data_IF_061476016165
#
_entry.id   IF_061476016165
#
_cell.length_a   1.000
_cell.length_b   1.000
_cell.length_c   1.000
_cell.angle_alpha   90.00
_cell.angle_beta   90.00
_cell.angle_gamma   90.00
#
_symmetry.space_group_name_H-M   'P 1'
#
loop_
_entity.id
_entity.type
_entity.pdbx_description
1 polymer ?
#
# COMPACT_ATOMS: atom_id res chain seq x y z
N UNK A 1 -51.53 -14.10 -40.84
CA UNK A 1 -50.72 -12.77 -41.35
C UNK A 1 -51.00 -13.07 -43.29
N UNK A 2 -51.18 -12.06 -43.56
CA UNK A 2 -51.45 -12.05 -45.29
C UNK A 2 -50.09 -12.40 -45.80
N UNK A 3 -50.18 -13.09 -46.72
CA UNK A 3 -49.09 -13.86 -47.75
C UNK A 3 -47.94 -12.95 -48.40
N UNK A 4 -48.61 -11.73 -48.42
CA UNK A 4 -47.32 -10.10 -49.14
C UNK A 4 -46.65 -10.23 -47.54
N UNK A 5 -46.97 -10.17 -46.07
CA UNK A 5 -46.00 -9.88 -45.20
C UNK A 5 -45.17 -10.86 -44.64
N UNK A 6 -45.81 -12.40 -45.10
CA UNK A 6 -44.87 -13.63 -44.91
C UNK A 6 -43.68 -13.29 -45.76
N UNK A 7 -43.60 -13.18 -47.26
CA UNK A 7 -42.84 -12.92 -48.19
C UNK A 7 -41.82 -11.44 -47.44
N UNK A 8 -42.67 -10.45 -47.29
CA UNK A 8 -41.57 -9.71 -47.11
C UNK A 8 -40.75 -9.39 -45.64
N UNK A 9 -41.11 -10.42 -44.21
CA UNK A 9 -40.41 -10.43 -43.55
C UNK A 9 -39.57 -11.60 -43.77
N UNK A 10 -39.53 -12.46 -45.04
CA UNK A 10 -38.63 -13.38 -45.19
C UNK A 10 -37.40 -12.88 -45.79
N UNK A 11 -38.03 -11.87 -46.63
CA UNK A 11 -37.31 -11.02 -47.22
C UNK A 11 -36.26 -10.23 -46.41
N UNK A 12 -36.47 -9.73 -45.53
CA UNK A 12 -35.82 -8.93 -44.51
C UNK A 12 -34.65 -9.32 -43.32
N UNK A 13 -35.12 -10.87 -43.30
CA UNK A 13 -34.54 -11.72 -42.51
C UNK A 13 -33.52 -12.72 -43.47
N UNK A 14 -34.09 -12.53 -44.77
CA UNK A 14 -32.71 -13.28 -45.70
C UNK A 14 -31.76 -12.03 -45.89
N UNK A 15 -32.21 -10.86 -46.06
CA UNK A 15 -31.17 -8.92 -46.09
C UNK A 15 -30.17 -8.48 -44.84
N UNK A 16 -30.95 -9.35 -43.77
CA UNK A 16 -30.02 -8.95 -42.44
C UNK A 16 -28.77 -10.40 -42.12
N UNK A 17 -29.82 -11.54 -42.85
CA UNK A 17 -28.39 -12.45 -42.92
C UNK A 17 -26.76 -12.11 -43.84
N UNK A 18 -27.57 -11.35 -44.97
CA UNK A 18 -26.47 -11.37 -46.09
C UNK A 18 -25.17 -10.34 -45.31
N UNK A 19 -26.38 -9.18 -44.72
CA UNK A 19 -25.54 -8.17 -44.28
C UNK A 19 -24.65 -8.48 -42.99
N UNK A 20 -25.32 -9.29 -41.98
CA UNK A 20 -24.19 -10.06 -41.01
C UNK A 20 -22.75 -11.31 -41.75
N UNK A 21 -23.40 -11.97 -42.96
CA UNK A 21 -22.21 -12.04 -43.82
C UNK A 21 -21.22 -11.68 -43.87
N UNK A 22 -21.61 -10.75 -44.61
CA UNK A 22 -20.36 -9.72 -44.99
C UNK A 22 -20.25 -8.67 -44.12
N UNK A 23 -20.46 -8.70 -43.06
CA UNK A 23 -19.77 -7.83 -42.04
C UNK A 23 -18.78 -8.81 -41.35
N UNK A 24 -19.22 -9.87 -41.22
CA UNK A 24 -17.85 -10.58 -40.63
C UNK A 24 -17.06 -11.57 -41.49
N UNK A 25 -17.27 -11.68 -42.96
CA UNK A 25 -16.26 -11.32 -43.93
C UNK A 25 -15.19 -10.40 -43.91
N UNK A 26 -16.21 -9.25 -43.86
CA UNK A 26 -15.09 -8.05 -43.49
C UNK A 26 -14.18 -7.79 -42.16
N UNK A 27 -14.63 -8.15 -41.10
CA UNK A 27 -13.72 -8.55 -40.01
C UNK A 27 -12.87 -9.00 -40.07
N UNK A 28 -13.14 -10.33 -40.30
CA UNK A 28 -11.77 -11.54 -40.90
C UNK A 28 -10.70 -11.13 -41.77
N UNK A 29 -10.69 -10.20 -42.45
CA UNK A 29 -9.49 -9.82 -43.72
C UNK A 29 -9.21 -8.41 -43.25
N UNK A 30 -9.49 -7.30 -42.64
CA UNK A 30 -9.24 -6.15 -41.89
C UNK A 30 -9.21 -6.03 -40.86
N UNK A 31 -8.86 -6.95 -40.13
CA UNK A 31 -8.63 -7.00 -38.65
C UNK A 31 -10.15 -6.51 -37.80
N UNK A 32 -10.92 -6.28 -38.43
CA UNK A 32 -11.85 -5.33 -37.72
C UNK A 32 -12.98 -5.63 -36.76
N UNK A 33 -12.72 -5.18 -35.85
CA UNK A 33 -14.10 -5.88 -34.96
C UNK A 33 -15.51 -5.07 -34.82
N UNK A 34 -16.41 -5.58 -35.18
CA UNK A 34 -17.57 -4.65 -35.68
C UNK A 34 -18.29 -4.46 -34.30
N UNK A 35 -17.93 -4.97 -33.07
CA UNK A 35 -18.72 -4.57 -31.89
C UNK A 35 -17.87 -3.61 -30.92
N UNK A 36 -18.11 -2.45 -31.54
CA UNK A 36 -17.96 -1.05 -30.37
C UNK A 36 -19.40 -0.28 -30.62
N UNK A 37 -20.25 -0.99 -31.29
CA UNK A 37 -21.49 0.25 -31.62
C UNK A 37 -22.82 -0.84 -31.12
N UNK A 38 -22.91 -1.30 -30.35
CA UNK A 38 -24.11 -1.78 -29.85
C UNK A 38 -23.75 -2.45 -28.05
N UNK A 39 -23.00 -1.76 -27.41
CA UNK A 39 -23.44 -2.07 -25.96
C UNK A 39 -24.56 -2.18 -25.92
N UNK A 40 -25.72 -3.12 -25.24
CA UNK A 40 -26.74 -3.48 -24.49
C UNK A 40 -26.42 -2.57 -22.82
N UNK A 41 -26.65 -0.94 -23.28
CA UNK A 41 -27.12 -0.34 -21.91
C UNK A 41 -28.03 -0.86 -21.24
N UNK A 42 -27.52 -1.38 -19.49
CA UNK A 42 -28.48 -1.79 -18.52
C UNK A 42 -27.84 -3.15 -17.97
N UNK A 43 -26.63 -3.73 -18.10
CA UNK A 43 -25.58 -4.54 -17.67
C UNK A 43 -24.28 -3.98 -17.20
N UNK A 44 -23.63 -2.70 -17.46
CA UNK A 44 -23.04 -2.45 -17.04
C UNK A 44 -21.91 -2.24 -15.16
N UNK A 45 -21.13 -2.99 -14.79
CA UNK A 45 -20.88 -2.89 -13.36
C UNK A 45 -20.50 -1.90 -13.31
N UNK A 46 -21.36 -1.09 -12.24
CA UNK A 46 -20.97 0.23 -12.08
C UNK A 46 -19.56 0.45 -11.31
N UNK A 47 -19.19 1.17 -12.35
CA UNK A 47 -17.52 1.62 -11.56
C UNK A 47 -17.53 2.34 -10.38
N UNK A 48 -16.77 2.22 -9.31
CA UNK A 48 -15.97 2.86 -8.07
C UNK A 48 -17.33 3.58 -7.56
N UNK A 49 -18.51 2.57 -6.58
CA UNK A 49 -19.25 2.92 -6.03
C UNK A 49 -19.30 3.24 -4.76
N UNK A 50 -19.38 4.37 -4.49
CA UNK A 50 -19.18 4.74 -2.53
C UNK A 50 -20.27 3.92 -1.87
N UNK A 51 -19.73 3.42 -0.70
CA UNK A 51 -21.03 2.85 0.52
C UNK A 51 -21.13 1.54 -0.44
N UNK A 52 -20.64 0.77 -1.88
CA UNK A 52 -20.74 -0.58 -1.95
C UNK A 52 -19.34 -1.20 -1.83
N UNK A 53 -19.32 -2.29 -1.44
CA UNK A 53 -17.78 -2.96 -1.38
C UNK A 53 -18.00 -3.98 -1.66
N UNK A 54 -16.61 -5.17 -1.65
CA UNK A 54 -16.67 -5.92 -1.22
C UNK A 54 -15.57 -6.63 -0.65
N UNK A 55 -15.88 -7.51 0.21
CA UNK A 55 -15.06 -8.01 1.58
C UNK A 55 -14.64 -9.42 0.71
N UNK A 56 -13.19 -9.29 1.27
CA UNK A 56 -12.36 -10.25 0.57
C UNK A 56 -12.36 -11.74 2.06
N UNK A 57 -12.43 -12.55 2.03
CA UNK A 57 -12.50 -12.82 2.94
C UNK A 57 -11.10 -14.75 2.28
N UNK A 58 -10.46 -15.04 3.48
CA UNK A 58 -10.13 -16.04 3.52
C UNK A 58 -10.76 -17.87 3.65
N UNK A 59 -10.48 -18.76 2.76
CA UNK A 59 -11.33 -20.40 3.03
C UNK A 59 -12.17 -20.45 5.03
N UNK A 60 -11.43 -19.91 5.46
CA UNK A 60 -11.64 -20.00 6.73
C UNK A 60 -12.89 -18.55 7.66
N UNK A 61 -12.78 -17.63 6.59
CA UNK A 61 -13.73 -16.32 6.77
C UNK A 61 -13.52 -15.20 7.72
N UNK A 62 -12.09 -15.47 7.72
CA UNK A 62 -11.38 -14.41 8.35
C UNK A 62 -11.01 -13.08 6.80
N UNK A 63 -11.41 -12.11 7.21
CA UNK A 63 -11.33 -11.07 6.51
C UNK A 63 -10.40 -10.50 6.03
N UNK A 64 -9.37 -10.54 4.64
CA UNK A 64 -8.15 -9.70 4.21
C UNK A 64 -8.82 -8.69 3.78
N UNK A 65 -9.20 -8.27 2.92
CA UNK A 65 -9.73 -6.63 2.46
C UNK A 65 -10.76 -6.26 2.26
N UNK A 66 -11.21 -4.96 1.88
CA UNK A 66 -12.40 -4.71 1.43
C UNK A 66 -11.72 -3.96 0.51
N UNK A 67 -13.05 -3.47 -0.45
CA UNK A 67 -13.02 -2.51 -1.51
C UNK A 67 -14.30 -2.13 -2.70
N UNK A 68 -14.44 -0.62 -2.76
CA UNK A 68 -15.84 -0.14 -3.09
C UNK A 68 -15.09 -0.74 -4.46
N UNK A 69 -15.19 -1.34 -5.35
CA UNK A 69 -15.47 -1.47 -6.90
C UNK A 69 -15.46 -3.22 -6.66
N UNK A 70 -16.07 -3.90 -8.07
CA UNK A 70 -16.30 -4.89 -8.80
C UNK A 70 -15.00 -5.61 -8.58
N UNK A 71 -15.44 -6.81 -7.78
CA UNK A 71 -14.56 -8.65 -7.76
C UNK A 71 -14.77 -9.48 -8.32
N UNK A 72 -13.84 -9.69 -9.43
CA UNK A 72 -14.42 -11.07 -10.26
C UNK A 72 -13.43 -12.42 -10.00
N UNK A 73 -14.18 -13.38 -9.98
CA UNK A 73 -13.34 -14.38 -10.19
C UNK A 73 -11.76 -14.62 -10.71
N UNK A 74 -10.77 -15.14 -10.31
CA UNK A 74 -9.63 -14.88 -10.51
C UNK A 74 -8.91 -13.61 -10.55
N UNK A 75 -9.42 -12.77 -9.84
CA UNK A 75 -8.58 -11.70 -9.60
C UNK A 75 -8.12 -11.74 -8.43
N UNK A 76 -7.08 -10.97 -7.62
CA UNK A 76 -5.84 -11.37 -6.66
C UNK A 76 -5.45 -10.69 -6.12
N UNK A 77 -5.16 -11.03 -4.53
CA UNK A 77 -4.70 -10.19 -3.48
C UNK A 77 -3.40 -10.40 -2.62
N UNK A 78 -2.21 -9.24 -3.22
CA UNK A 78 -1.11 -9.36 -1.98
C UNK A 78 -1.37 -8.17 -0.46
N UNK A 79 -2.01 -9.37 0.57
CA UNK A 79 -2.01 -8.66 1.76
C UNK A 79 -0.68 -8.22 2.63
N UNK A 80 -1.36 -7.36 3.20
CA UNK A 80 0.18 -6.60 4.49
C UNK A 80 1.25 -7.67 4.51
N UNK A 81 0.91 -8.89 4.49
CA UNK A 81 1.76 -9.88 5.24
C UNK A 81 2.50 -10.63 3.97
N UNK A 82 2.50 -10.21 3.08
CA UNK A 82 2.92 -10.66 1.95
C UNK A 82 2.69 -11.92 1.58
N UNK A 83 1.29 -12.77 2.16
CA UNK A 83 0.25 -13.77 1.36
C UNK A 83 -0.30 -13.25 0.21
N UNK A 84 -0.16 -14.20 -0.66
CA UNK A 84 -1.32 -13.93 -2.46
C UNK A 84 -2.15 -14.84 -1.81
N UNK A 85 -3.82 -14.38 -2.35
CA UNK A 85 -4.71 -15.30 -2.76
C UNK A 85 -5.41 -14.80 -3.94
N UNK A 86 -6.28 -15.58 -4.15
CA UNK A 86 -7.01 -15.63 -5.75
C UNK A 86 -8.51 -15.83 -5.52
N UNK A 87 -9.30 -15.02 -5.74
CA UNK A 87 -10.36 -14.84 -5.79
C UNK A 87 -11.30 -15.96 -6.50
N UNK A 88 -11.68 -17.36 -5.63
CA UNK A 88 -12.02 -18.36 -6.14
C UNK A 88 -13.27 -18.16 -6.35
N UNK A 89 -14.27 -18.04 -5.38
CA UNK A 89 -16.01 -17.65 -5.71
C UNK A 89 -16.08 -16.67 -5.01
N UNK A 90 -17.22 -16.15 -5.66
CA UNK A 90 -18.07 -14.79 -5.15
C UNK A 90 -20.03 -15.42 -4.68
N UNK A 91 -20.12 -14.39 -3.64
CA UNK A 91 -21.31 -14.79 -3.05
C UNK A 91 -22.13 -13.33 -2.45
N UNK A 92 -22.62 -12.74 -3.68
CA UNK A 92 -22.89 -11.05 -3.49
C UNK A 92 -21.54 -10.56 -3.57
N UNK A 93 -21.54 -9.77 -2.00
CA UNK A 93 -20.42 -8.77 -1.96
C UNK A 93 -19.92 -9.56 -1.04
N UNK A 94 -19.09 -10.90 -0.95
CA UNK A 94 -18.15 -11.55 -0.14
C UNK A 94 -17.36 -12.11 -1.47
N UNK A 95 -16.31 -12.13 -1.49
CA UNK A 95 -15.40 -12.93 -2.28
C UNK A 95 -14.38 -13.72 -1.08
N UNK A 96 -14.73 -14.84 -1.75
CA UNK A 96 -13.77 -15.98 -1.24
C UNK A 96 -12.46 -16.34 -1.86
N UNK A 97 -11.44 -16.42 -1.37
CA UNK A 97 -9.87 -16.31 -1.95
C UNK A 97 -9.36 -17.44 -1.17
N UNK A 98 -8.91 -18.29 -2.12
CA UNK A 98 -7.55 -19.46 -1.83
C UNK A 98 -6.01 -18.89 -1.85
N UNK A 99 -5.58 -19.56 -0.19
CA UNK A 99 -4.09 -18.47 -0.72
C UNK A 99 -3.35 -19.19 -1.71
N UNK A 100 -3.04 -18.71 -2.62
CA UNK A 100 -2.06 -19.70 -3.57
C UNK A 100 -0.40 -19.21 -2.78
N UNK A 101 -0.01 -18.75 -2.42
CA UNK A 101 1.82 -18.65 -2.23
C UNK A 101 1.74 -17.18 -1.18
N UNK A 102 2.93 -16.90 -0.98
CA UNK A 102 4.16 -15.96 -0.40
C UNK A 102 4.43 -15.31 -1.34
N UNK A 103 4.64 -13.78 -1.56
CA UNK A 103 5.57 -12.80 -2.20
C UNK A 103 6.84 -12.45 -1.76
N UNK A 104 8.02 -12.73 -1.81
CA UNK A 104 9.04 -12.36 -1.46
C UNK A 104 9.57 -10.82 -2.03
N UNK A 105 8.52 -10.24 -1.11
CA UNK A 105 8.69 -8.44 -1.20
C UNK A 105 9.78 -7.80 -0.75
N UNK A 106 10.93 -8.28 -1.63
CA UNK A 106 12.18 -7.85 -1.01
C UNK A 106 12.79 -6.62 -1.80
N UNK A 107 13.45 -5.32 -1.01
CA UNK A 107 14.10 -4.68 -2.00
C UNK A 107 15.62 -5.24 -2.18
N UNK A 108 16.15 -6.29 -3.31
CA UNK A 108 16.96 -6.62 -3.81
C UNK A 108 17.77 -5.21 -4.30
N UNK A 109 19.04 -5.40 -4.38
CA UNK A 109 19.60 -4.17 -4.81
C UNK A 109 19.22 -3.60 -5.87
N UNK A 110 20.31 -2.93 -6.73
CA UNK A 110 19.87 -2.80 -8.62
C UNK A 110 20.59 -3.26 -9.01
N UNK A 111 19.15 -4.84 -9.28
CA UNK A 111 19.38 -5.83 -10.05
C UNK A 111 18.63 -5.18 -11.13
N UNK A 112 19.05 -5.01 -12.19
CA UNK A 112 18.44 -4.50 -13.59
C UNK A 112 18.87 -5.30 -14.04
N UNK A 113 18.50 -6.88 -14.46
CA UNK A 113 18.81 -7.59 -15.39
C UNK A 113 18.48 -7.10 -16.33
N UNK A 114 19.19 -6.43 -17.28
CA UNK A 114 18.75 -6.27 -18.71
C UNK A 114 17.70 -7.29 -19.02
N UNK A 115 16.36 -7.03 -19.21
CA UNK A 115 15.79 -7.53 -20.01
C UNK A 115 16.23 -7.42 -21.47
N UNK A 116 16.22 -8.60 -22.47
CA UNK A 116 16.73 -8.14 -23.89
C UNK A 116 16.19 -7.10 -24.72
N UNK A 117 16.28 -6.06 -25.41
CA UNK A 117 15.60 -5.16 -26.50
C UNK A 117 14.45 -5.88 -27.02
N UNK A 118 13.59 -5.72 -26.60
CA UNK A 118 11.94 -5.70 -27.07
C UNK A 118 11.46 -4.49 -27.04
N UNK A 119 12.03 -4.06 -28.35
CA UNK A 119 11.52 -2.60 -28.54
C UNK A 119 10.44 -1.67 -27.80
N UNK A 120 11.31 -1.23 -26.63
CA UNK A 120 10.64 0.21 -25.90
C UNK A 120 10.84 0.99 -27.33
N UNK A 121 10.33 2.06 -28.14
CA UNK A 121 10.91 2.61 -29.13
C UNK A 121 11.76 3.68 -28.35
N UNK A 122 12.92 4.27 -28.70
CA UNK A 122 14.33 5.25 -28.64
C UNK A 122 13.31 6.27 -28.18
N UNK A 123 12.27 6.96 -27.82
CA UNK A 123 11.84 8.37 -27.60
C UNK A 123 12.06 8.80 -26.66
N UNK A 124 12.90 9.70 -27.00
CA UNK A 124 13.79 10.63 -25.90
C UNK A 124 14.42 10.52 -25.06
N UNK A 125 15.88 11.22 -24.70
CA UNK A 125 16.36 11.21 -23.42
C UNK A 125 16.06 11.63 -22.11
N UNK A 126 14.31 11.23 -22.02
CA UNK A 126 13.88 11.52 -21.25
C UNK A 126 14.60 11.57 -19.32
N UNK A 127 14.07 12.83 -19.28
CA UNK A 127 14.97 12.92 -17.77
C UNK A 127 14.49 11.32 -17.03
N UNK A 128 15.59 10.96 -16.37
CA UNK A 128 15.95 9.85 -15.45
C UNK A 128 14.88 10.61 -13.79
N UNK A 129 14.69 11.47 -13.52
CA UNK A 129 13.93 11.74 -12.50
C UNK A 129 12.96 12.85 -12.87
N UNK A 130 12.27 12.44 -13.80
CA UNK A 130 10.56 12.96 -13.78
C UNK A 130 9.79 11.53 -13.46
N UNK A 131 8.92 12.19 -12.26
CA UNK A 131 7.30 11.50 -12.06
C UNK A 131 6.17 12.37 -13.06
N UNK A 132 5.20 11.70 -13.30
CA UNK A 132 4.22 12.05 -13.62
C UNK A 132 3.09 11.81 -13.18
N UNK A 133 1.63 12.13 -12.49
CA UNK A 133 0.83 12.24 -11.41
C UNK A 133 -0.47 12.55 -12.39
N UNK A 134 -1.39 12.05 -12.45
CA UNK A 134 -2.81 12.54 -12.77
C UNK A 134 -3.90 11.69 -11.94
N UNK A 135 -4.95 12.51 -12.05
CA UNK A 135 -6.36 11.59 -11.73
C UNK A 135 -7.54 11.33 -12.24
N UNK A 136 -8.14 10.28 -12.63
CA UNK A 136 -8.95 9.66 -13.79
C UNK A 136 -10.52 9.73 -12.16
N UNK A 137 -10.56 10.34 -11.67
CA UNK A 137 -12.01 10.40 -11.04
C UNK A 137 -10.87 11.96 -10.11
N UNK A 138 -11.16 12.76 -11.41
CA UNK A 138 -11.32 14.49 -10.26
C UNK A 138 -12.24 14.72 -8.95
N UNK A 139 -13.23 14.44 -8.84
CA UNK A 139 -14.18 15.16 -8.05
C UNK A 139 -13.90 14.40 -6.56
N UNK A 140 -13.30 12.88 -6.55
CA UNK A 140 -12.93 12.40 -5.16
C UNK A 140 -12.57 13.35 -3.97
N UNK A 141 -13.34 13.31 -2.69
CA UNK A 141 -13.13 14.00 -1.91
C UNK A 141 -13.81 13.46 -0.47
N UNK A 142 -13.09 13.85 0.92
CA UNK A 142 -13.02 13.27 1.82
C UNK A 142 -14.14 14.09 2.02
N UNK A 143 -15.08 13.27 3.48
CA UNK A 143 -16.18 13.70 4.19
C UNK A 143 -15.68 14.42 5.00
N UNK A 144 -14.93 14.34 6.14
CA UNK A 144 -14.71 14.85 7.31
C UNK A 144 -14.16 16.14 7.15
N UNK A 145 -13.45 16.21 6.01
CA UNK A 145 -12.88 17.59 6.00
C UNK A 145 -12.91 18.56 4.53
N UNK A 146 -13.72 18.05 3.53
CA UNK A 146 -14.26 18.52 2.37
C UNK A 146 -15.83 18.67 2.60
N UNK A 147 -16.48 17.90 3.75
CA UNK A 147 -17.58 17.84 3.39
C UNK A 147 -18.62 17.31 2.84
N UNK A 148 -18.13 16.14 1.91
CA UNK A 148 -18.91 15.58 0.65
C UNK A 148 -17.88 14.48 0.41
N UNK A 149 -18.24 13.66 -0.05
CA UNK A 149 -17.02 12.53 -0.96
C UNK A 149 -17.09 13.04 -1.90
N UNK A 150 -17.69 13.68 -3.27
CA UNK A 150 -17.33 13.97 -4.47
C UNK A 150 -17.74 15.69 -4.48
N UNK A 151 -17.27 16.43 -5.15
CA UNK A 151 -16.48 17.74 -5.64
C UNK A 151 -16.30 17.73 -7.40
N UNK A 152 -17.06 18.01 -8.21
CA UNK A 152 -16.54 17.80 -9.61
C UNK A 152 -15.86 18.66 -9.85
N UNK A 153 -14.89 18.37 -10.14
CA UNK A 153 -13.14 18.17 -11.06
C UNK A 153 -12.82 19.61 -10.23
N UNK A 154 -12.70 19.36 -8.94
CA UNK A 154 -12.27 20.16 -7.75
C UNK A 154 -12.22 19.32 -6.30
N UNK A 155 -12.12 18.09 -6.42
CA UNK A 155 -12.24 17.29 -5.49
C UNK A 155 -10.42 17.04 -4.45
N UNK A 156 -10.99 16.62 -3.41
CA UNK A 156 -9.74 16.78 -2.40
C UNK A 156 -9.01 16.25 -2.72
N UNK A 157 -9.20 14.82 -3.45
CA UNK A 157 -7.87 14.00 -3.74
C UNK A 157 -6.74 15.35 -4.73
N UNK A 158 -7.39 15.89 -5.39
CA UNK A 158 -6.37 16.71 -6.09
C UNK A 158 -5.34 17.55 -4.61
N UNK A 159 -5.47 17.52 -3.93
CA UNK A 159 -5.16 18.57 -2.54
C UNK A 159 -4.05 17.22 -2.01
N UNK A 160 -4.22 16.23 -2.21
CA UNK A 160 -3.41 14.66 -1.72
C UNK A 160 -2.28 14.41 -2.97
N UNK A 161 -2.56 14.80 -4.00
CA UNK A 161 -1.79 14.22 -5.05
C UNK A 161 -1.08 15.86 -4.88
N UNK A 162 -1.69 16.69 -5.35
CA UNK A 162 -0.29 17.87 -4.55
C UNK A 162 0.68 18.04 -3.65
N UNK A 163 0.22 17.15 -2.45
CA UNK A 163 1.27 16.88 -1.74
C UNK A 163 2.39 15.75 -2.28
N UNK A 164 1.66 14.71 -2.11
CA UNK A 164 2.41 13.86 -3.43
C UNK A 164 3.40 14.31 -4.04
N UNK A 165 3.35 15.54 -4.62
CA UNK A 165 3.61 15.41 -5.78
C UNK A 165 5.07 16.95 -5.31
N UNK A 166 4.93 17.55 -4.29
CA UNK A 166 5.71 18.37 -3.58
C UNK A 166 6.58 17.31 -2.58
N UNK A 167 6.18 16.48 -2.13
CA UNK A 167 7.07 15.64 -1.15
C UNK A 167 7.86 15.19 -1.78
N UNK A 168 8.18 14.86 -2.73
CA UNK A 168 8.49 14.44 -4.39
C UNK A 168 9.59 15.39 -4.85
N UNK A 169 8.85 16.56 -5.25
CA UNK A 169 10.30 17.76 -5.39
C UNK A 169 11.10 17.99 -4.07
N UNK A 170 10.27 17.99 -2.74
CA UNK A 170 11.45 18.24 -1.82
C UNK A 170 12.70 17.07 -1.68
N UNK A 171 11.97 15.90 -2.32
CA UNK A 171 13.28 14.96 -2.52
C UNK A 171 14.07 15.08 -3.43
N UNK A 172 13.91 16.16 -4.42
CA UNK A 172 14.83 16.11 -5.66
C UNK A 172 13.97 15.78 -6.97
N UNK A 173 13.02 14.91 -6.37
CA UNK A 173 11.91 14.96 -7.89
C UNK A 173 11.07 15.63 -8.67
N UNK A 174 11.73 15.68 -10.01
CA UNK A 174 10.63 16.33 -11.29
C UNK A 174 9.74 15.66 -11.24
N UNK A 175 8.55 16.93 -11.02
CA UNK A 175 7.15 16.22 -11.27
C UNK A 175 6.20 17.50 -12.16
N UNK A 176 5.67 16.35 -13.02
CA UNK A 176 4.33 16.74 -13.44
C UNK A 176 3.82 16.20 -12.57
N UNK A 177 2.22 17.53 -12.15
CA UNK A 177 1.52 16.64 -11.52
C UNK A 177 0.06 17.60 -12.79
N UNK A 178 -0.58 16.76 -13.19
CA UNK A 178 -1.61 17.22 -13.93
C UNK A 178 -2.85 16.88 -12.92
N UNK A 179 -3.95 18.08 -13.10
CA UNK A 179 -5.37 18.29 -12.72
C UNK A 179 -6.58 18.90 -13.17
N UNK A 180 -6.15 18.38 -14.81
CA UNK A 180 -7.37 18.59 -15.50
C UNK A 180 -8.04 17.41 -15.64
N UNK A 181 -9.45 18.19 -15.50
CA UNK A 181 -11.10 17.43 -14.87
C UNK A 181 -11.23 16.42 -15.92
N UNK A 182 -11.71 15.01 -15.29
CA UNK A 182 -11.77 14.12 -16.26
C UNK A 182 -13.43 13.97 -16.25
N UNK A 183 -14.15 14.50 -15.66
CA UNK A 183 -15.90 15.03 -15.08
C UNK A 183 -16.58 13.99 -16.54
N UNK A 184 -17.99 13.88 -16.54
CA UNK A 184 -18.60 13.26 -14.99
C UNK A 184 -17.87 12.20 -14.40
N UNK A 185 -18.13 11.84 -13.02
CA UNK A 185 -17.36 10.44 -12.63
C UNK A 185 -18.56 9.32 -12.94
N UNK A 186 -18.14 8.90 -14.55
CA UNK A 186 -18.65 7.61 -15.24
C UNK A 186 -17.58 6.67 -16.01
N UNK A 187 -17.88 5.33 -16.33
CA UNK A 187 -16.73 4.50 -17.35
C UNK A 187 -15.89 4.99 -18.11
N UNK A 188 -16.53 6.62 -19.15
CA UNK A 188 -15.80 7.32 -19.62
C UNK A 188 -14.64 7.79 -19.12
N UNK A 189 -14.33 8.42 -17.73
CA UNK A 189 -13.52 8.97 -16.62
C UNK A 189 -11.84 8.49 -17.22
N UNK A 190 -11.78 7.00 -17.33
CA UNK A 190 -10.81 6.48 -17.84
C UNK A 190 -10.60 6.62 -19.86
N UNK A 191 -11.42 7.09 -20.01
CA UNK A 191 -11.28 7.23 -21.50
C UNK A 191 -10.67 8.49 -21.88
N UNK A 192 -11.36 9.79 -20.84
CA UNK A 192 -10.78 11.02 -20.71
C UNK A 192 -9.13 11.32 -20.21
N UNK A 193 -9.41 10.40 -18.94
CA UNK A 193 -7.84 10.36 -18.83
C UNK A 193 -6.63 9.73 -19.08
N UNK A 194 -7.05 9.11 -19.58
CA UNK A 194 -6.33 7.93 -21.23
C UNK A 194 -5.36 9.36 -21.72
N UNK A 195 -5.99 10.21 -22.21
CA UNK A 195 -5.86 11.47 -23.51
C UNK A 195 -4.41 12.14 -22.12
N UNK A 196 -4.67 12.31 -21.34
CA UNK A 196 -3.69 13.03 -20.50
C UNK A 196 -2.95 12.25 -20.04
N UNK A 197 -2.90 11.09 -19.36
CA UNK A 197 -2.00 10.01 -19.29
C UNK A 197 -1.35 9.98 -20.33
N UNK A 198 -1.57 9.58 -21.92
CA UNK A 198 -0.47 9.92 -22.70
C UNK A 198 -0.04 10.79 -22.98
N UNK A 199 -0.54 11.84 -23.13
CA UNK A 199 0.30 13.60 -23.13
C UNK A 199 1.76 14.07 -21.85
N UNK A 200 1.25 13.52 -20.38
CA UNK A 200 2.35 12.71 -20.17
C UNK A 200 3.20 12.24 -20.03
N UNK A 201 3.43 11.20 -20.70
CA UNK A 201 4.04 10.29 -21.54
C UNK A 201 5.08 10.86 -21.98
N UNK A 202 4.62 11.59 -23.30
CA UNK A 202 5.34 12.40 -24.45
C UNK A 202 6.59 13.40 -23.26
N UNK A 203 6.55 13.53 -22.19
CA UNK A 203 7.51 14.19 -21.37
C UNK A 203 8.60 13.28 -21.19
N UNK A 204 8.37 11.94 -21.29
CA UNK A 204 9.53 10.83 -21.01
C UNK A 204 9.53 10.46 -19.40
N UNK A 205 8.58 10.54 -18.60
CA UNK A 205 8.40 10.17 -17.16
C UNK A 205 8.82 8.81 -16.64
N UNK A 206 9.79 8.80 -15.64
CA UNK A 206 10.10 7.85 -15.20
C UNK A 206 8.90 6.92 -14.83
N UNK A 207 7.84 7.10 -13.76
CA UNK A 207 6.53 6.65 -13.73
C UNK A 207 5.76 7.46 -14.01
N UNK A 208 4.08 6.93 -14.00
CA UNK A 208 3.29 7.63 -13.68
C UNK A 208 2.35 6.82 -12.81
N UNK A 209 1.65 8.00 -12.20
CA UNK A 209 0.80 7.48 -10.77
C UNK A 209 -1.07 8.15 -11.35
N UNK A 210 -1.62 7.64 -10.93
CA UNK A 210 -2.79 7.65 -11.05
C UNK A 210 -3.95 7.92 -9.56
N UNK A 211 -3.81 8.83 -9.12
CA UNK A 211 -4.24 9.08 -7.41
C UNK A 211 -5.63 8.86 -6.67
N UNK A 212 -5.83 8.17 -6.02
CA UNK A 212 -7.51 8.07 -6.06
C UNK A 212 -7.58 7.86 -4.49
N UNK A 213 -8.98 7.54 -4.26
CA UNK A 213 -9.51 6.97 -2.61
C UNK A 213 -10.75 6.39 -2.94
N UNK A 214 -10.48 5.32 -2.23
CA UNK A 214 -11.19 4.22 -2.09
C UNK A 214 -13.00 4.64 -1.49
N UNK A 215 -13.82 3.83 -1.48
CA UNK A 215 -15.22 4.36 -1.48
C UNK A 215 -15.96 3.35 -0.66
N UNK A 216 -15.02 2.64 0.75
CA UNK A 216 -15.29 1.85 1.53
C UNK A 216 -15.72 2.82 3.14
N UNK A 217 -16.74 2.38 3.44
CA UNK A 217 -17.22 3.17 4.35
C UNK A 217 -16.69 3.27 5.83
N UNK A 218 -16.19 2.18 5.85
CA UNK A 218 -15.41 1.91 6.98
C UNK A 218 -13.92 2.54 6.65
N UNK A 219 -13.65 3.81 8.10
CA UNK A 219 -12.53 4.71 7.69
C UNK A 219 -11.08 4.02 8.57
N UNK A 220 -11.69 3.14 9.43
CA UNK A 220 -10.26 2.74 10.22
C UNK A 220 -9.79 1.45 9.99
N UNK A 221 -10.58 0.52 8.47
CA UNK A 221 -10.05 0.19 7.60
C UNK A 221 -8.35 0.19 6.55
N UNK A 222 -8.80 1.50 6.76
CA UNK A 222 -7.49 2.07 6.22
C UNK A 222 -6.91 3.19 7.18
N UNK A 223 -7.30 3.43 8.28
CA UNK A 223 -6.62 4.12 9.30
C UNK A 223 -5.55 3.61 9.67
N UNK A 224 -4.07 3.78 10.06
CA UNK A 224 -3.14 3.55 10.80
C UNK A 224 -3.02 4.77 11.76
N UNK A 225 -2.38 4.16 13.19
CA UNK A 225 -1.67 5.29 14.10
C UNK A 225 -0.10 4.55 14.29
N UNK A 226 0.62 5.79 14.38
CA UNK A 226 1.40 5.63 15.11
C UNK A 226 2.37 7.05 16.05
N UNK A 227 2.62 6.36 17.24
CA UNK A 227 2.71 7.82 18.19
C UNK A 227 2.02 8.49 18.42
N UNK A 228 0.71 8.49 18.08
CA UNK A 228 -0.27 9.17 18.56
C UNK A 228 -0.99 10.18 17.35
N UNK A 229 -0.09 10.05 16.13
CA UNK A 229 -0.08 10.45 14.73
C UNK A 229 -1.04 9.74 13.90
N UNK A 230 -2.31 9.82 13.06
CA UNK A 230 -2.90 8.80 12.25
C UNK A 230 -2.62 9.09 10.91
N UNK A 231 -2.65 8.28 10.02
CA UNK A 231 -2.33 8.51 8.91
C UNK A 231 -3.20 7.22 7.95
N UNK A 232 -3.70 7.54 6.47
CA UNK A 232 -4.23 6.78 5.25
C UNK A 232 -3.35 5.79 4.88
N UNK A 233 -3.50 4.12 5.07
CA UNK A 233 -2.94 3.47 4.33
C UNK A 233 -2.87 3.81 2.91
N UNK A 234 -2.34 2.62 2.03
CA UNK A 234 -2.33 2.97 0.41
C UNK A 234 -2.77 1.63 0.11
N UNK A 235 -3.60 1.35 -0.69
CA UNK A 235 -3.92 0.15 -1.60
C UNK A 235 -3.37 0.40 -3.28
N UNK A 236 -2.30 -0.24 -3.56
CA UNK A 236 -1.75 -0.45 -4.42
C UNK A 236 -2.60 -1.33 -5.89
N UNK A 237 -2.96 -0.50 -6.90
CA UNK A 237 -3.61 -1.30 -7.83
C UNK A 237 -3.24 -1.61 -8.95
N UNK A 238 -3.17 -2.90 -9.32
CA UNK A 238 -2.60 -3.12 -10.77
C UNK A 238 -3.80 -4.00 -11.73
N UNK A 239 -3.68 -3.31 -13.11
CA UNK A 239 -4.82 -3.89 -13.87
C UNK A 239 -3.96 -5.54 -14.61
N UNK A 240 -5.11 -6.26 -14.67
CA UNK A 240 -4.63 -7.73 -14.96
C UNK A 240 -5.19 -7.83 -16.64
N UNK A 241 -5.67 -6.78 -17.45
CA UNK A 241 -6.52 -6.94 -18.46
C UNK A 241 -5.07 -6.03 -19.03
N UNK A 242 -3.93 -5.77 -19.05
CA UNK A 242 -3.09 -4.99 -20.29
C UNK A 242 -1.51 -6.19 -20.05
N UNK A 243 -1.12 -5.75 -21.07
CA UNK A 243 0.39 -6.88 -22.14
C UNK A 243 1.54 -5.86 -20.47
N UNK A 244 1.23 -4.86 -20.16
CA UNK A 244 2.54 -4.56 -18.96
C UNK A 244 2.10 -5.63 -17.67
N UNK A 245 1.25 -5.96 -17.48
CA UNK A 245 1.14 -6.35 -15.70
C UNK A 245 1.94 -7.12 -14.95
N UNK A 246 2.96 -7.73 -15.50
CA UNK A 246 3.43 -8.22 -15.19
C UNK A 246 4.88 -7.21 -14.49
N UNK A 247 4.61 -6.34 -15.17
CA UNK A 247 5.75 -5.32 -14.79
C UNK A 247 5.20 -4.14 -14.11
N UNK A 248 4.10 -3.88 -14.45
CA UNK A 248 3.58 -2.75 -13.37
C UNK A 248 3.39 -3.99 -11.86
N UNK A 249 3.04 -4.87 -12.08
CA UNK A 249 3.25 -6.12 -10.79
C UNK A 249 4.40 -5.39 -9.73
N UNK A 250 5.56 -6.13 -10.57
CA UNK A 250 7.07 -6.18 -9.97
C UNK A 250 7.06 -4.35 -9.80
N UNK A 251 6.49 -3.72 -10.41
CA UNK A 251 6.82 -2.13 -10.19
C UNK A 251 6.13 -1.81 -8.53
N UNK A 252 4.78 -2.02 -8.42
CA UNK A 252 4.16 -2.38 -7.16
C UNK A 252 4.53 -2.81 -5.99
N UNK A 253 5.22 -4.10 -6.38
CA UNK A 253 6.11 -4.93 -5.84
C UNK A 253 7.23 -4.65 -5.01
N UNK A 254 8.02 -3.49 -5.78
CA UNK A 254 9.04 -2.86 -5.50
C UNK A 254 8.99 -1.80 -4.76
N UNK A 255 7.39 -0.60 -4.81
CA UNK A 255 7.26 0.02 -3.38
C UNK A 255 6.63 -0.12 -2.76
N UNK A 256 5.99 -1.35 -2.37
CA UNK A 256 5.88 -2.33 -1.42
C UNK A 256 6.56 -2.63 -0.43
N UNK A 257 7.97 -3.21 -0.99
CA UNK A 257 9.19 -3.53 -0.31
C UNK A 257 9.72 -1.99 0.11
N UNK A 258 9.90 -1.28 -0.43
CA UNK A 258 10.21 0.02 0.25
C UNK A 258 9.53 0.80 1.19
N UNK A 259 8.24 0.41 1.16
CA UNK A 259 7.20 1.05 2.29
C UNK A 259 7.60 0.41 3.13
N UNK A 260 7.33 -1.00 2.91
CA UNK A 260 7.30 -2.24 4.45
C UNK A 260 8.37 -1.66 5.01
N UNK A 261 9.86 -1.41 4.58
CA UNK A 261 11.17 -1.63 5.19
C UNK A 261 11.29 -0.16 5.65
N UNK A 262 10.42 1.09 5.19
CA UNK A 262 10.82 2.49 5.69
C UNK A 262 9.48 3.43 6.60
N UNK A 263 8.52 2.26 6.57
CA UNK A 263 7.09 3.04 7.04
C UNK A 263 6.13 1.96 7.26
N UNK A 264 6.70 0.12 7.73
CA UNK A 264 6.14 -0.31 8.63
C UNK A 264 4.68 -0.34 8.77
N UNK A 265 3.57 -1.08 7.79
CA UNK A 265 2.00 -0.74 7.69
C UNK A 265 1.46 0.09 7.05
N UNK A 266 2.28 0.99 6.09
CA UNK A 266 1.62 2.17 4.83
C UNK A 266 0.98 1.70 3.60
N UNK A 267 1.47 0.58 3.83
CA UNK A 267 1.03 -0.46 2.32
C UNK A 267 -0.42 -1.30 2.77
N UNK A 268 -1.49 -1.07 2.30
CA UNK A 268 -2.35 -1.97 3.07
C UNK A 268 -2.49 -3.51 1.95
N UNK A 269 -2.11 -3.34 1.10
CA UNK A 269 -1.86 -4.60 0.00
C UNK A 269 -1.63 -3.99 -1.23
N UNK A 270 -1.43 -5.09 -2.21
CA UNK A 270 -1.66 -4.77 -3.90
C UNK A 270 -2.64 -5.85 -4.14
N UNK A 271 -3.94 -4.74 -4.88
CA UNK A 271 -4.67 -6.05 -5.50
C UNK A 271 -4.75 -5.73 -7.31
N UNK A 272 -4.66 -6.84 -7.58
CA UNK A 272 -4.76 -7.44 -8.77
C UNK A 272 -5.96 -7.87 -9.51
N UNK A 273 -6.90 -6.72 -10.24
CA UNK A 273 -7.89 -6.66 -10.55
C UNK A 273 -8.32 -7.16 -11.99
N UNK A 274 -9.32 -7.31 -12.89
CA UNK A 274 -10.35 -7.06 -14.03
C UNK A 274 -10.05 -5.65 -14.15
N UNK A 275 -9.60 -5.49 -15.58
CA UNK A 275 -9.31 -3.87 -16.48
C UNK A 275 -7.99 -3.48 -16.47
N UNK A 276 -7.60 -2.53 -17.23
CA UNK A 276 -6.32 -1.94 -17.50
C UNK A 276 -5.46 -0.88 -16.29
N UNK A 277 -6.89 0.03 -16.22
CA UNK A 277 -6.68 1.21 -15.79
C UNK A 277 -5.22 2.24 -15.98
N UNK A 278 -5.38 2.29 -17.31
CA UNK A 278 -4.39 3.12 -18.52
C UNK A 278 -2.64 2.32 -18.28
N UNK A 279 -2.93 1.35 -17.42
CA UNK A 279 -1.51 0.72 -17.05
C UNK A 279 -0.86 -0.09 -17.97
N UNK A 280 -1.15 -0.30 -19.64
CA UNK A 280 -1.49 -0.66 -20.67
C UNK A 280 -0.17 0.63 -21.40
N UNK A 281 0.01 1.66 -20.75
CA UNK A 281 0.58 2.67 -21.38
C UNK A 281 1.83 2.64 -20.95
N UNK A 282 2.21 1.97 -20.04
CA UNK A 282 3.95 1.97 -19.53
C UNK A 282 4.04 1.26 -18.46
N UNK A 283 5.25 0.34 -18.14
CA UNK A 283 5.47 -0.49 -17.32
C UNK A 283 5.81 -0.62 -16.07
N UNK A 284 5.53 1.21 -15.63
CA UNK A 284 5.30 1.42 -14.61
C UNK A 284 4.46 3.17 -14.48
N UNK A 285 3.46 2.44 -14.85
CA UNK A 285 2.30 2.90 -14.29
C UNK A 285 1.56 1.99 -13.49
N UNK A 286 1.29 3.49 -12.47
CA UNK A 286 0.26 2.82 -11.19
C UNK A 286 -0.69 3.06 -10.67
N UNK A 287 -1.94 2.74 -10.04
CA UNK A 287 -2.89 3.51 -9.54
C UNK A 287 -2.70 3.18 -8.04
N UNK A 288 -2.99 4.32 -7.47
CA UNK A 288 -2.52 4.54 -6.15
C UNK A 288 -4.23 4.91 -5.21
N UNK A 289 -4.72 4.36 -4.21
CA UNK A 289 -5.89 4.02 -3.15
C UNK A 289 -5.32 5.06 -2.26
N UNK A 290 -5.50 6.08 -1.94
CA UNK A 290 -4.91 6.96 -0.55
C UNK A 290 -6.09 6.81 0.54
N UNK A 291 -6.00 6.29 1.26
CA UNK A 291 -7.32 6.42 2.44
C UNK A 291 -8.74 5.62 1.65
N UNK A 292 -10.03 6.33 2.20
CA UNK A 292 -11.57 5.92 1.73
C UNK A 292 -11.66 7.58 1.66
N UNK A 293 -12.55 7.60 1.29
CA UNK A 293 -14.22 9.13 1.76
C UNK A 293 -14.32 9.68 3.07
N UNK A 294 -14.34 8.29 4.43
CA UNK A 294 -14.43 8.88 5.42
C UNK A 294 -13.06 8.76 6.31
N UNK A 295 -11.89 9.24 5.76
CA UNK A 295 -10.54 9.57 6.05
C UNK A 295 -10.81 10.80 6.05
N UNK A 296 -10.01 11.68 7.17
CA UNK A 296 -9.76 12.94 6.74
C UNK A 296 -8.94 12.76 5.65
N UNK A 297 -8.89 14.30 4.85
CA UNK A 297 -7.76 14.73 3.71
C UNK A 297 -6.70 14.54 3.76
N UNK A 298 -6.33 15.38 5.06
CA UNK A 298 -5.03 15.51 6.10
C UNK A 298 -4.39 13.89 6.80
N UNK A 299 -5.05 13.06 6.92
CA UNK A 299 -4.84 11.83 7.06
C UNK A 299 -3.98 11.04 5.70
N UNK A 300 -5.31 11.48 4.59
CA UNK A 300 -4.34 11.11 2.84
C UNK A 300 -2.93 11.59 2.81
N UNK A 301 -3.14 12.89 2.76
CA UNK A 301 -1.51 13.84 3.01
C UNK A 301 -0.61 13.25 3.67
N UNK A 302 -1.02 12.80 4.71
CA UNK A 302 0.08 12.12 5.34
C UNK A 302 0.60 10.99 4.81
N UNK A 303 -0.66 9.85 4.55
CA UNK A 303 0.07 8.66 3.87
C UNK A 303 0.71 9.09 2.82
N UNK A 304 0.23 9.87 1.42
CA UNK A 304 0.87 10.02 0.58
C UNK A 304 2.19 10.71 0.68
N UNK A 305 2.55 11.69 1.46
CA UNK A 305 3.78 12.11 2.16
C UNK A 305 4.60 10.82 2.39
N UNK A 306 4.43 9.95 3.25
CA UNK A 306 5.13 8.86 3.45
C UNK A 306 5.21 7.83 2.29
N UNK A 307 4.42 7.64 1.57
CA UNK A 307 4.67 7.07 -0.09
C UNK A 307 5.44 7.59 -0.86
N UNK A 308 5.63 8.94 -0.95
CA UNK A 308 6.72 9.96 -1.65
C UNK A 308 7.98 9.29 -1.20
N UNK A 309 8.22 9.55 0.02
CA UNK A 309 9.28 9.12 0.43
C UNK A 309 10.24 8.13 -0.02
N UNK A 310 9.70 6.97 -0.75
CA UNK A 310 10.41 5.86 -0.94
C UNK A 310 10.51 5.62 -2.26
N UNK A 311 9.52 6.50 -3.29
CA UNK A 311 9.60 6.34 -4.98
C UNK A 311 11.28 6.95 -5.54
N UNK A 312 11.57 7.57 -5.25
CA UNK A 312 13.35 8.37 -5.58
C UNK A 312 13.95 6.67 -5.59
N UNK A 313 14.24 6.28 -4.30
CA UNK A 313 15.24 4.82 -4.12
C UNK A 313 14.32 3.78 -5.12
N UNK A 314 13.16 3.46 -5.24
CA UNK A 314 12.31 2.41 -6.39
C UNK A 314 12.84 3.10 -7.95
N UNK A 315 12.78 4.45 -7.83
CA UNK A 315 13.43 4.95 -9.19
C UNK A 315 14.53 4.91 -9.59
N UNK A 316 15.20 4.87 -8.69
CA UNK A 316 17.01 4.54 -8.63
C UNK A 316 17.42 5.91 -8.37
N UNK A 317 16.58 7.16 -8.22
CA UNK A 317 16.90 9.00 -8.27
C UNK A 317 17.59 8.85 -6.46
N UNK A 318 18.45 9.15 -7.09
CA UNK A 318 19.48 9.78 -5.49
C UNK A 318 18.86 10.99 -5.11
N UNK A 319 18.36 11.63 -3.93
CA UNK A 319 18.27 12.67 -4.29
C UNK A 319 19.32 13.88 -4.45
N UNK A 320 19.52 14.77 -4.56
CA UNK A 320 20.20 16.14 -5.08
C UNK A 320 21.11 16.40 -3.73
N UNK A 321 22.59 16.42 -3.99
CA UNK A 321 23.25 16.09 -2.59
C UNK A 321 22.92 17.46 -2.45
N UNK A 322 22.48 17.90 -1.17
CA UNK A 322 21.91 18.69 -0.18
C UNK A 322 23.28 19.23 0.02
N UNK A 323 23.45 20.56 1.14
CA UNK A 323 24.68 21.17 1.41
C UNK A 323 24.61 19.69 3.11
N UNK A 324 26.08 18.89 3.06
CA UNK A 324 25.78 17.84 4.07
C UNK A 324 25.52 18.16 5.63
N UNK A 325 24.03 17.78 5.63
CA UNK A 325 23.86 18.23 7.40
C UNK A 325 25.45 17.47 7.67
N UNK A 326 25.69 18.80 8.44
CA UNK A 326 26.72 17.63 9.20
C UNK A 326 27.17 16.90 10.57
N UNK A 327 27.17 15.63 9.99
CA UNK A 327 27.08 14.69 10.33
C UNK A 327 27.80 14.54 11.38
N UNK A 328 27.37 14.63 12.40
CA UNK A 328 28.52 13.92 13.76
C UNK A 328 28.20 12.18 13.40
N UNK A 329 28.88 12.15 12.70
CA UNK A 329 30.07 10.28 12.38
C UNK A 329 30.32 10.51 14.14
N UNK A 330 29.70 9.65 14.39
CA UNK A 330 29.65 9.89 15.93
C UNK A 330 31.20 10.04 16.33
N UNK A 331 31.68 10.47 16.86
CA UNK A 331 33.33 10.55 17.28
C UNK A 331 33.33 10.12 18.36
N UNK A 332 33.48 8.37 18.13
CA UNK A 332 34.05 7.23 18.93
C UNK A 332 35.52 7.34 19.39
N UNK A 333 36.07 8.62 19.00
CA UNK A 333 37.03 8.80 19.35
C UNK A 333 36.80 10.11 20.92
N UNK A 334 36.13 10.74 20.63
CA UNK A 334 35.50 11.78 21.87
C UNK A 334 34.70 10.66 23.01
N UNK A 335 34.12 9.81 22.26
CA UNK A 335 33.28 8.97 23.12
C UNK A 335 34.37 7.84 23.91
N UNK A 336 34.86 7.66 23.36
CA UNK A 336 36.51 6.69 23.99
C UNK A 336 37.48 7.38 25.26
N UNK A 337 37.45 8.79 24.69
CA UNK A 337 38.11 9.86 25.02
C UNK A 337 37.21 10.37 26.81
N UNK A 338 36.00 10.44 26.77
CA UNK A 338 35.41 10.35 27.87
C UNK A 338 34.93 9.05 28.37
N UNK A 339 34.97 8.17 28.15
CA UNK A 339 35.34 6.88 29.03
C UNK A 339 36.72 6.38 29.16
N UNK A 340 37.37 6.76 28.74
CA UNK A 340 38.89 6.43 28.88
C UNK A 340 38.77 7.56 30.18
N UNK A 341 38.94 8.63 30.26
CA UNK A 341 38.57 10.03 31.35
C UNK A 341 37.72 9.65 32.40
N UNK A 342 36.97 8.75 32.03
CA UNK A 342 36.34 8.28 33.31
C UNK A 342 37.04 7.04 34.29
N UNK A 343 37.56 6.24 33.08
CA UNK A 343 37.51 5.01 34.03
C UNK A 343 38.88 5.46 34.57
N UNK A 344 39.86 6.60 34.19
CA UNK A 344 41.06 7.15 34.48
C UNK A 344 40.94 7.93 35.70
N UNK A 345 39.82 8.67 36.05
CA UNK A 345 39.61 9.52 37.50
C UNK A 345 39.02 8.71 38.19
N UNK A 346 38.41 7.45 37.63
CA UNK A 346 37.79 6.52 38.85
C UNK A 346 38.87 5.85 39.30
N UNK A 347 39.86 5.15 38.66
CA UNK A 347 41.14 5.09 39.21
C UNK A 347 41.64 5.71 40.01
N UNK A 348 42.44 6.71 39.91
CA UNK A 348 42.42 8.17 40.28
C UNK A 348 42.20 8.44 41.83
N UNK A 349 40.90 8.00 41.34
CA UNK A 349 40.14 8.41 42.76
C UNK A 349 40.17 7.34 43.54
N UNK A 350 40.04 6.01 43.33
CA UNK A 350 40.14 4.74 43.76
C UNK A 350 41.43 4.94 45.10
N UNK A 351 42.58 4.99 44.05
CA UNK A 351 44.28 5.50 44.55
C UNK A 351 44.10 6.43 45.77
N UNK A 352 43.51 7.88 45.57
CA UNK A 352 44.16 8.75 46.42
C UNK A 352 42.98 8.50 47.66
N UNK A 353 42.08 7.64 47.75
CA UNK A 353 40.94 7.42 48.72
C UNK A 353 41.33 5.95 49.57
N UNK A 354 41.79 5.28 48.88
CA UNK A 354 42.88 3.94 49.30
C UNK A 354 43.80 4.22 50.39
N UNK A 355 44.45 5.57 49.88
CA UNK A 355 45.47 5.63 50.72
C UNK A 355 46.86 4.65 49.37
N UNK A 356 47.08 4.63 48.60
CA UNK A 356 47.61 3.80 47.67
C UNK A 356 47.74 2.75 46.75
N UNK A 357 48.22 2.15 45.97
CA UNK A 357 48.34 1.30 44.70
C UNK A 357 47.82 -0.46 45.17
N UNK A 358 48.47 -0.66 46.29
CA UNK A 358 47.96 -1.63 46.77
C UNK A 358 47.03 -1.91 47.31
N UNK A 359 46.25 -1.32 47.99
CA UNK A 359 45.28 -1.27 48.75
C UNK A 359 43.82 -0.88 47.56
N UNK A 360 44.56 0.24 46.91
CA UNK A 360 43.59 0.13 45.36
C UNK A 360 42.92 -1.50 44.63
N UNK A 361 44.68 -1.80 44.45
CA UNK A 361 44.39 -3.18 43.97
C UNK A 361 43.73 -4.39 44.44
N UNK A 362 43.56 -4.60 46.06
CA UNK A 362 43.26 -5.07 46.61
C UNK A 362 41.95 -5.05 46.66
N UNK A 363 41.16 -3.86 46.77
CA UNK A 363 39.85 -3.91 46.64
C UNK A 363 38.89 -4.24 45.55
N UNK A 364 40.07 -3.75 44.52
CA UNK A 364 38.99 -4.03 43.06
C UNK A 364 38.91 -5.71 42.36
N UNK A 365 40.16 -6.15 43.36
CA UNK A 365 39.85 -7.75 43.12
C UNK A 365 39.06 -8.31 44.35
N UNK A 366 38.37 -7.54 45.43
CA UNK A 366 37.43 -8.22 46.07
C UNK A 366 36.27 -7.75 45.74
N UNK A 367 35.34 -6.86 44.28
CA UNK A 367 34.74 -7.01 44.19
C UNK A 367 34.38 -7.72 42.80
N UNK A 368 35.33 -8.48 41.79
CA UNK A 368 35.48 -9.02 40.55
C UNK A 368 35.28 -10.90 41.52
N UNK A 369 35.57 -10.98 42.65
CA UNK A 369 36.09 -12.16 43.15
C UNK A 369 34.28 -12.83 44.02
N UNK A 370 33.56 -11.88 44.05
CA UNK A 370 32.33 -12.06 45.30
C UNK A 370 31.23 -12.52 44.30
N UNK A 371 31.01 -11.98 43.06
CA UNK A 371 29.99 -12.26 42.32
C UNK A 371 29.89 -13.16 40.77
N UNK A 372 31.01 -13.36 40.83
CA UNK A 372 31.27 -14.43 39.99
C UNK A 372 31.54 -15.88 39.74
N UNK A 373 31.65 -15.91 41.24
CA UNK A 373 31.71 -17.49 41.77
C UNK A 373 30.42 -18.33 41.93
N UNK A 374 29.32 -16.76 42.48
CA UNK A 374 28.07 -17.86 42.17
C UNK A 374 27.17 -17.97 40.96
N UNK A 375 27.96 -17.47 39.42
CA UNK A 375 27.39 -17.65 38.45
C UNK A 375 27.68 -18.54 37.01
N UNK A 376 28.67 -19.36 37.69
CA UNK A 376 29.54 -20.37 36.89
C UNK A 376 29.58 -21.75 37.84
N UNK A 377 28.50 -22.13 38.03
CA UNK A 377 28.75 -23.40 39.42
C UNK A 377 27.99 -24.69 39.64
N UNK A 378 27.51 -25.69 38.13
CA UNK A 378 27.52 -26.92 37.96
C UNK A 378 25.86 -26.52 37.85
N UNK A 379 25.30 -28.07 37.91
CA UNK A 379 25.26 -28.93 37.12
C UNK A 379 24.77 -30.08 36.57
N UNK A 380 25.10 -31.42 35.55
CA UNK A 380 24.34 -31.97 34.91
C UNK A 380 23.58 -33.23 35.77
N UNK A 381 22.55 -33.55 36.09
CA UNK A 381 21.63 -34.72 36.00
C UNK A 381 21.89 -35.37 37.12
N UNK A 382 21.03 -35.77 38.26
CA UNK A 382 20.30 -36.91 39.00
C UNK A 382 21.19 -37.94 39.78
N UNK A 383 20.83 -38.73 40.95
CA UNK A 383 19.46 -39.58 41.03
C UNK A 383 18.67 -38.94 41.89
N UNK A 384 17.61 -40.01 41.99
CA UNK A 384 16.29 -39.91 42.85
C UNK A 384 16.62 -40.36 44.32
N UNK A 385 15.71 -39.65 45.45
CA UNK A 385 15.70 -39.94 46.83
C UNK A 385 14.52 -38.85 47.35
N UNK A 386 14.26 -40.28 48.25
CA UNK A 386 12.91 -39.69 49.06
C UNK A 386 12.83 -38.40 50.12
N UNK A 387 11.91 -37.89 50.01
CA UNK A 387 11.46 -37.48 51.47
C UNK A 387 11.54 -35.94 52.17
N UNK A 388 10.85 -35.25 52.60
CA UNK A 388 10.33 -34.04 53.31
C UNK A 388 9.68 -32.35 52.51
N UNK A 389 8.39 -32.57 53.30
CA UNK A 389 8.41 -31.33 53.73
C UNK A 389 8.79 -31.07 54.97
N UNK A 390 8.78 -29.37 55.68
CA UNK A 390 8.28 -28.05 55.55
C UNK A 390 9.32 -26.81 54.69
N UNK A 391 8.45 -25.62 54.45
CA UNK A 391 6.83 -25.71 53.85
C UNK A 391 7.03 -24.08 54.08
N UNK A 392 5.87 -23.34 53.81
CA UNK A 392 5.43 -21.64 53.69
C UNK A 392 6.63 -20.27 52.68
N UNK A 393 5.74 -20.26 51.67
CA UNK A 393 5.76 -18.84 51.39
C UNK A 393 4.90 -18.64 50.42
N UNK A 394 3.26 -18.23 50.78
CA UNK A 394 1.87 -18.17 49.77
C UNK A 394 2.38 -16.66 49.00
N UNK A 395 2.37 -16.97 47.35
CA UNK A 395 2.21 -15.71 46.76
C UNK A 395 0.78 -15.86 45.54
N UNK A 396 0.01 -15.41 46.05
CA UNK A 396 -1.69 -15.20 45.74
C UNK A 396 -1.24 -15.41 43.96
N UNK A 397 -1.95 -15.75 43.08
CA UNK A 397 -2.03 -16.13 41.67
C UNK A 397 -3.24 -15.21 41.43
N UNK A 398 -3.41 -14.18 40.33
CA UNK A 398 -4.45 -13.32 40.23
C UNK A 398 -5.08 -13.94 39.23
N UNK A 399 -5.90 -15.06 39.28
CA UNK A 399 -6.77 -15.67 38.12
C UNK A 399 -7.71 -14.35 37.20
N UNK A 400 -7.67 -14.15 35.76
CA UNK A 400 -8.11 -13.56 34.75
C UNK A 400 -8.98 -14.45 34.19
N UNK A 401 -9.96 -14.79 35.00
CA UNK A 401 -11.11 -15.11 34.06
C UNK A 401 -11.85 -14.28 32.93
N UNK A 402 -11.92 -14.29 31.63
CA UNK A 402 -12.43 -14.13 30.40
C UNK A 402 -13.92 -14.17 30.92
N UNK A 403 -14.53 -12.59 30.79
CA UNK A 403 -15.97 -12.41 30.73
C UNK A 403 -16.67 -12.75 29.32
N UNK A 404 -17.82 -13.72 29.00
CA UNK A 404 -17.77 -13.82 27.46
C UNK A 404 -18.79 -12.76 27.36
N UNK A 405 -19.34 -11.98 25.84
CA UNK A 405 -19.79 -10.85 25.38
C UNK A 405 -20.84 -10.51 25.90
N UNK A 406 -21.61 -11.60 25.89
CA UNK A 406 -23.03 -11.43 26.63
C UNK A 406 -23.72 -11.02 27.77
N UNK A 407 -22.69 -10.52 28.65
CA UNK A 407 -22.96 -9.64 29.88
C UNK A 407 -22.27 -7.91 29.61
N UNK A 408 -22.02 -7.28 28.47
CA UNK A 408 -21.42 -6.01 28.19
C UNK A 408 -22.84 -5.18 28.08
N UNK A 409 -23.10 -4.34 29.11
CA UNK A 409 -24.28 -3.43 28.96
C UNK A 409 -24.58 -2.30 27.49
N UNK A 410 -25.73 -2.08 27.35
CA UNK A 410 -26.10 -1.40 26.10
C UNK A 410 -25.77 -0.10 25.92
N UNK A 411 -25.06 0.75 25.07
CA UNK A 411 -24.11 1.44 25.08
C UNK A 411 -24.91 2.73 24.61
N UNK A 412 -26.50 2.91 25.26
CA UNK A 412 -27.47 4.24 24.97
C UNK A 412 -26.60 5.10 25.77
N UNK A 413 -27.02 6.57 25.52
CA UNK A 413 -26.73 7.37 26.19
C UNK A 413 -25.58 7.99 26.24
N UNK A 414 -25.28 8.48 25.18
CA UNK A 414 -24.57 10.19 24.72
C UNK A 414 -25.19 11.16 23.83
N UNK A 415 -26.56 12.02 24.41
CA UNK A 415 -26.99 13.03 23.98
C UNK A 415 -26.20 14.30 24.69
N UNK A 416 -26.19 15.16 24.18
CA UNK A 416 -25.53 16.62 24.59
C UNK A 416 -24.30 16.52 25.16
N UNK A 417 -23.69 17.69 24.28
CA UNK A 417 -22.96 18.92 24.65
C UNK A 417 -22.67 19.59 23.09
N UNK A 418 -23.33 20.62 23.49
CA UNK A 418 -23.19 21.71 22.55
C UNK A 418 -23.65 22.38 21.39
N UNK A 419 -24.17 23.55 20.67
CA UNK A 419 -24.68 24.92 21.78
C UNK A 419 -23.71 25.66 22.04
N UNK A 420 -22.93 26.61 21.24
CA UNK A 420 -23.71 27.59 20.59
C UNK A 420 -23.00 27.73 19.47
#
# INVERSE_FOLDING_TARGET
MNKRAAVLVSLSLLLAAILASTLTYRARITGWNPLPAFSLGGLDPKEHTVGTYTTLVDEEGRVLDKMARPVYKDDEFIAADNYRYRVTEIRGDLAICTRIGREDVVLEGPSFSEAPDMATPAQAGGAKNLVAIYHTHTDESYIPTDGTESIPGQGGILKVGQVFAGKLRSLGVNVYHDVSAHEPHDNNSYKRSRRTAAQLLQKGPAALFDIHRDGVPDSDFYRQVVAGESFSKIRLVVGRENQNMNANLDFAKKIKAAADAKHPGLIRGIFIGAGSYNQDLSPRALLLEIGTHTNSREEAQRGAGLLAEVIPTVLGISPPAGPAAAGTVGDWKGVAFVVLAFILGGLAFLVLSSGGWDKALARLRQYTSVEWMNLLGQGRARPRGSGGRPDGNTRKVLDKSIVPAEKLPSNDERKDWQKD
#
